data_IF_999143362913
#
_entry.id   IF_999143362913
#
_cell.length_a   1.000
_cell.length_b   1.000
_cell.length_c   1.000
_cell.angle_alpha   90.00
_cell.angle_beta   90.00
_cell.angle_gamma   90.00
#
_symmetry.space_group_name_H-M   'P 1'
#
loop_
_entity.id
_entity.type
_entity.pdbx_description
1 polymer ?
#
# COMPACT_ATOMS: atom_id res chain seq x y z
N UNK A 1 -3.17 13.20 -8.59
CA UNK A 1 -3.08 12.21 -7.31
C UNK A 1 -4.08 12.60 -6.47
N UNK A 2 -4.51 11.32 -6.16
CA UNK A 2 -5.68 11.28 -4.79
C UNK A 2 -5.06 10.50 -3.78
N UNK A 3 -4.50 11.17 -2.78
CA UNK A 3 -4.00 11.03 -1.57
C UNK A 3 -4.88 10.95 -0.57
N UNK A 4 -4.75 9.13 0.41
CA UNK A 4 -5.65 9.00 1.54
C UNK A 4 -4.44 9.79 2.84
N UNK A 5 -4.76 10.63 2.72
CA UNK A 5 -3.67 10.79 4.55
C UNK A 5 -4.13 9.95 6.01
N UNK A 6 -3.10 10.26 6.69
CA UNK A 6 -3.30 9.65 7.52
C UNK A 6 -3.81 11.08 8.76
N UNK A 7 -4.33 10.65 9.92
CA UNK A 7 -4.69 11.85 10.65
C UNK A 7 -3.39 12.07 11.65
N UNK A 8 -2.90 10.45 12.51
CA UNK A 8 -1.64 10.80 13.35
C UNK A 8 -0.37 11.12 12.76
N UNK A 9 0.27 11.89 13.19
CA UNK A 9 1.64 12.85 12.70
C UNK A 9 2.91 11.79 13.20
N UNK A 10 3.40 11.43 12.08
CA UNK A 10 4.62 11.06 12.37
C UNK A 10 5.40 11.00 11.37
N UNK A 11 6.75 11.53 11.94
CA UNK A 11 8.04 12.18 11.00
C UNK A 11 8.52 10.86 10.14
N UNK A 12 8.49 9.62 10.38
CA UNK A 12 8.55 8.41 9.32
C UNK A 12 6.96 8.41 8.05
N UNK A 13 5.96 9.01 8.18
CA UNK A 13 5.17 9.15 7.19
C UNK A 13 5.94 8.93 5.61
N UNK A 14 5.56 8.60 4.53
CA UNK A 14 5.64 8.77 3.54
C UNK A 14 4.35 8.42 2.51
N UNK A 15 4.30 9.15 1.59
CA UNK A 15 3.13 9.39 0.47
C UNK A 15 3.76 7.51 -0.38
N UNK A 16 2.92 6.41 -0.32
CA UNK A 16 2.90 5.92 -0.93
C UNK A 16 2.06 5.44 -2.07
N UNK A 17 2.32 5.13 -3.42
CA UNK A 17 1.49 4.72 -4.55
C UNK A 17 1.12 3.31 -4.29
N UNK A 18 -0.25 2.98 -4.37
CA UNK A 18 -1.34 2.02 -4.00
C UNK A 18 -0.82 0.78 -5.08
N UNK A 19 -0.48 1.27 -6.52
CA UNK A 19 0.35 -0.13 -7.04
C UNK A 19 1.48 -0.32 -7.26
N UNK A 20 2.32 -0.12 -6.08
CA UNK A 20 3.20 -0.31 -5.95
C UNK A 20 3.48 -1.32 -4.65
N UNK A 21 2.23 -1.33 -4.26
CA UNK A 21 1.62 -2.46 -2.80
C UNK A 21 1.43 -3.31 -2.91
N UNK A 22 2.25 -4.59 -3.03
CA UNK A 22 1.65 -5.98 -2.55
C UNK A 22 0.68 -6.07 -1.36
N UNK A 23 -0.52 -6.59 -1.12
CA UNK A 23 -1.71 -6.45 0.21
C UNK A 23 -1.99 -7.69 -0.40
N UNK A 24 -3.26 -7.85 0.68
CA UNK A 24 -3.16 -9.69 0.92
C UNK A 24 -4.77 -9.06 0.19
N UNK A 25 -5.36 -9.13 -1.20
CA UNK A 25 -6.23 -8.88 -2.04
C UNK A 25 -7.68 -9.64 -1.36
N UNK A 26 -7.68 -10.54 -0.80
CA UNK A 26 -8.69 -11.47 -0.13
C UNK A 26 -9.69 -10.70 0.85
N UNK A 27 -9.12 -9.92 1.17
CA UNK A 27 -9.16 -9.13 2.86
C UNK A 27 -10.69 -8.43 2.34
N UNK A 28 -11.53 -8.27 3.25
CA UNK A 28 -12.47 -7.38 3.01
C UNK A 28 -12.39 -5.86 3.31
N UNK A 29 -12.54 -4.62 2.54
CA UNK A 29 -12.40 -3.36 2.28
C UNK A 29 -12.80 -2.92 4.20
N UNK A 30 -11.96 -2.00 4.62
CA UNK A 30 -12.04 -1.72 5.87
C UNK A 30 -13.48 -0.71 5.95
N UNK A 31 -14.56 -1.28 6.27
CA UNK A 31 -15.98 -0.52 6.44
C UNK A 31 -16.11 1.18 6.59
N UNK A 32 -15.41 1.24 7.66
CA UNK A 32 -15.33 2.66 8.37
C UNK A 32 -15.12 3.82 7.30
N UNK A 33 -13.65 3.12 6.61
CA UNK A 33 -13.12 4.23 5.31
C UNK A 33 -14.15 4.50 4.54
N UNK A 34 -14.81 3.01 3.86
CA UNK A 34 -15.94 3.35 2.76
C UNK A 34 -17.39 4.58 3.10
N UNK A 35 -17.79 4.41 4.53
CA UNK A 35 -18.68 4.91 5.27
C UNK A 35 -18.28 6.48 5.11
N UNK A 36 -16.84 6.85 5.04
CA UNK A 36 -16.04 8.29 4.76
C UNK A 36 -15.55 8.65 6.00
N UNK A 37 -15.01 8.24 7.23
CA UNK A 37 -14.37 7.76 7.82
C UNK A 37 -13.06 8.12 7.66
N UNK A 38 -12.29 9.40 8.56
CA UNK A 38 -10.64 9.22 7.93
C UNK A 38 -9.84 7.92 8.37
N UNK A 39 -8.85 8.31 7.80
CA UNK A 39 -7.42 7.34 8.14
C UNK A 39 -6.73 7.58 9.38
N UNK A 40 -7.05 7.07 10.25
CA UNK A 40 -6.75 7.31 11.59
C UNK A 40 -5.11 7.01 11.79
N UNK A 41 -4.86 6.17 11.33
CA UNK A 41 -3.20 5.53 11.57
C UNK A 41 -2.45 5.31 10.27
N UNK A 42 -1.42 5.78 9.60
CA UNK A 42 -0.53 5.40 8.44
C UNK A 42 -0.26 3.76 8.14
N UNK A 43 -0.28 2.84 7.10
CA UNK A 43 -0.61 1.70 6.87
C UNK A 43 1.42 1.35 7.33
N UNK A 44 1.43 0.41 7.81
CA UNK A 44 2.85 -0.25 7.89
C UNK A 44 3.11 -1.21 6.53
N UNK A 45 4.43 -1.08 6.12
CA UNK A 45 4.60 -1.72 5.25
C UNK A 45 6.26 -2.05 5.36
N UNK A 46 6.62 -3.32 4.77
CA UNK A 46 8.14 -3.84 4.71
C UNK A 46 8.28 -3.24 2.98
N UNK A 47 9.50 -2.53 2.87
CA UNK A 47 10.44 -2.71 2.11
C UNK A 47 11.12 -3.93 1.62
N UNK A 48 10.67 -4.17 0.01
CA UNK A 48 11.66 -5.40 -0.53
C UNK A 48 13.16 -4.63 -1.15
N UNK A 49 14.03 -5.14 -1.29
CA UNK A 49 15.52 -5.25 -2.25
C UNK A 49 14.93 -5.32 -3.19
N UNK A 50 14.78 -4.71 -4.12
CA UNK A 50 14.75 -4.57 -5.51
C UNK A 50 16.20 -5.19 -6.60
N UNK A 51 15.71 -6.43 -7.12
CA UNK A 51 16.88 -7.10 -7.71
C UNK A 51 17.24 -6.32 -9.09
N UNK A 52 18.41 -6.12 -9.12
CA UNK A 52 18.88 -5.68 -10.55
C UNK A 52 18.51 -6.55 -11.23
N UNK A 53 18.85 -7.82 -11.27
CA UNK A 53 18.58 -8.57 -12.42
C UNK A 53 16.94 -8.86 -12.75
N UNK A 54 16.62 -8.56 -14.00
CA UNK A 54 15.34 -9.20 -14.67
C UNK A 54 14.96 -10.53 -14.46
N UNK A 55 13.33 -10.44 -13.78
CA UNK A 55 13.17 -12.03 -13.36
C UNK A 55 11.82 -12.12 -14.41
N UNK A 56 11.60 -13.59 -14.85
CA UNK A 56 10.54 -13.62 -16.16
C UNK A 56 9.55 -14.47 -15.34
N UNK A 57 8.17 -14.06 -15.69
CA UNK A 57 7.22 -15.05 -15.34
C UNK A 57 6.92 -16.01 -15.96
N UNK A 58 6.15 -17.29 -16.52
CA UNK A 58 5.85 -17.89 -17.20
C UNK A 58 5.37 -17.64 -18.44
N UNK A 59 5.81 -17.90 -19.44
CA UNK A 59 5.83 -17.69 -20.62
C UNK A 59 6.89 -16.48 -20.88
N UNK A 60 7.86 -16.27 -20.50
CA UNK A 60 9.51 -15.55 -20.55
C UNK A 60 8.84 -13.37 -20.49
N UNK A 61 7.52 -13.97 -19.67
CA UNK A 61 7.21 -12.46 -19.83
C UNK A 61 7.78 -11.71 -18.39
N UNK A 62 8.46 -10.41 -18.87
CA UNK A 62 9.39 -9.98 -17.06
C UNK A 62 8.12 -9.21 -16.38
N UNK A 63 8.76 -9.53 -15.58
CA UNK A 63 7.84 -9.64 -14.16
C UNK A 63 8.73 -8.68 -13.06
N UNK A 64 7.34 -7.54 -12.96
CA UNK A 64 8.21 -6.28 -12.15
C UNK A 64 7.42 -6.86 -10.59
N UNK A 65 8.46 -6.84 -9.85
CA UNK A 65 8.46 -7.19 -8.41
C UNK A 65 7.86 -5.42 -7.94
N UNK A 66 6.80 -5.90 -6.68
CA UNK A 66 6.53 -4.81 -6.05
C UNK A 66 7.49 -4.13 -4.92
N UNK A 67 7.81 -2.84 -4.65
CA UNK A 67 8.39 -2.37 -3.97
C UNK A 67 8.48 -2.40 -2.29
N UNK A 68 7.18 -2.51 -1.97
CA UNK A 68 6.54 -3.12 -1.19
C UNK A 68 5.57 -3.95 -0.46
N UNK A 69 5.78 -4.18 0.74
CA UNK A 69 4.34 -5.47 1.43
C UNK A 69 3.84 -4.59 2.32
N UNK A 70 2.46 -4.49 2.29
CA UNK A 70 1.44 -4.60 3.70
C UNK A 70 1.84 -5.05 4.43
N UNK A 71 2.29 -4.65 5.70
CA UNK A 71 2.61 -5.40 6.95
C UNK A 71 1.09 -5.37 7.67
N UNK A 72 0.40 -3.92 7.75
CA UNK A 72 -0.68 -3.46 8.51
C UNK A 72 -1.42 -2.60 7.61
N UNK A 73 -2.67 -2.88 7.71
CA UNK A 73 -3.70 -2.58 6.82
C UNK A 73 -4.08 -2.79 5.35
N UNK A 74 -4.08 -3.91 5.07
CA UNK A 74 -4.48 -4.27 3.38
C UNK A 74 -6.01 -3.75 3.56
N UNK A 75 -6.34 -3.85 4.70
CA UNK A 75 -8.37 -3.70 4.24
C UNK A 75 -8.36 -2.26 4.69
N UNK A 76 -7.80 -1.36 4.46
CA UNK A 76 -7.12 0.58 4.46
C UNK A 76 -7.12 0.44 3.17
N UNK A 77 -5.63 -0.52 2.58
CA UNK A 77 -5.57 -0.33 0.93
C UNK A 77 -7.13 -0.77 0.12
N UNK A 78 -7.28 -1.67 0.51
CA UNK A 78 -8.76 -2.24 -0.30
C UNK A 78 -9.84 -1.31 -0.05
N UNK A 79 -10.14 -0.51 0.91
CA UNK A 79 -10.96 0.67 1.03
C UNK A 79 -10.90 1.78 0.10
N UNK A 80 -9.39 2.18 0.20
CA UNK A 80 -8.82 3.49 -0.51
C UNK A 80 -9.09 3.62 -1.85
N UNK A 81 -8.75 1.76 -2.62
CA UNK A 81 -8.95 1.51 -3.78
C UNK A 81 -10.59 1.79 -4.63
N UNK A 82 -11.04 1.11 -3.23
CA UNK A 82 -12.88 1.41 -3.78
C UNK A 82 -13.24 2.67 -3.60
N UNK A 83 -12.66 3.72 -3.01
CA UNK A 83 -12.88 5.31 -3.13
C UNK A 83 -12.12 5.78 -4.21
N UNK A 84 -11.08 5.19 -4.88
CA UNK A 84 -10.44 5.94 -5.80
C UNK A 84 -9.27 6.58 -5.92
N UNK A 85 -9.10 6.31 -4.75
CA UNK A 85 -7.52 7.13 -4.20
C UNK A 85 -6.56 5.79 -4.98
N UNK A 86 -5.34 7.08 -5.38
CA UNK A 86 -3.91 6.67 -5.81
C UNK A 86 -2.75 5.87 -4.91
N UNK A 87 -3.42 6.78 -4.02
CA UNK A 87 -1.96 7.10 -3.23
C UNK A 87 -2.46 7.11 -1.66
N UNK A 88 -1.66 6.36 -0.62
CA UNK A 88 -1.89 6.52 0.68
C UNK A 88 -0.71 6.67 1.82
N UNK A 89 -0.83 7.39 2.96
CA UNK A 89 0.17 7.64 3.63
C UNK A 89 0.14 6.45 4.29
N UNK A 90 1.66 5.63 4.34
CA UNK A 90 2.34 4.80 5.33
C UNK A 90 3.52 5.09 5.51
N UNK A 91 4.30 4.01 6.89
CA UNK A 91 5.63 4.16 7.77
C UNK A 91 5.98 2.65 7.30
N UNK A 92 7.53 2.94 6.41
CA UNK A 92 8.57 1.84 6.48
C UNK A 92 8.58 1.22 7.91
N UNK A 93 8.44 0.19 8.11
CA UNK A 93 9.03 -0.41 9.52
C UNK A 93 10.17 -1.38 9.34
N UNK A 94 10.90 -1.49 8.28
CA UNK A 94 11.81 -2.08 8.68
C UNK A 94 13.43 -1.73 7.96
N UNK A 95 13.25 -0.35 8.04
CA UNK A 95 14.28 0.75 7.88
C UNK A 95 14.86 0.83 9.01
#
# INVERSE_FOLDING_TARGET
MKLLKAQLQNPKKIILEISNLQYIKSMTPLQELLDGEELENPIEVLKHHISTTPRYGAGGVPYKEKEFSVWRGSQRVQAALKLGYTHIEGIIINE
#
